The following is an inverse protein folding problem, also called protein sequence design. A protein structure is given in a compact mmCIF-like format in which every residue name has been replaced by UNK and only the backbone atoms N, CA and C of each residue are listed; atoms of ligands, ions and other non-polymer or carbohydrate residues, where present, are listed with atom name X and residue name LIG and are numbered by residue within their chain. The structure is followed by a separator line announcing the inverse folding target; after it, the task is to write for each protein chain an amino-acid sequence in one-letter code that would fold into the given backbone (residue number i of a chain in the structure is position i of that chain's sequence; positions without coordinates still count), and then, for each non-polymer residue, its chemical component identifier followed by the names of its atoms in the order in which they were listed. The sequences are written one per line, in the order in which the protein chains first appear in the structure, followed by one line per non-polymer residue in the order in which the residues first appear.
data_IF_969008147180
#
_entry.id   IF_969008147180
#
_cell.length_a   1.000
_cell.length_b   1.000
_cell.length_c   1.000
_cell.angle_alpha   90.00
_cell.angle_beta   90.00
_cell.angle_gamma   90.00
#
_symmetry.space_group_name_H-M   'P 1'
#
loop_
_entity.id
_entity.type
_entity.pdbx_description
1 polymer ?
#
# COMPACT_ATOMS: atom_id res chain seq x y z
N UNK A 1 -0.80 -20.42 -7.72
CA UNK A 1 -2.04 -20.09 -7.20
C UNK A 1 -1.80 -18.59 -6.91
N UNK A 2 -3.02 -18.20 -6.63
CA UNK A 2 -3.03 -16.71 -6.00
C UNK A 2 -3.22 -16.45 -4.30
N UNK A 3 -2.62 -15.72 -3.91
CA UNK A 3 -2.33 -15.66 -2.57
C UNK A 3 -2.92 -14.41 -2.37
N UNK A 4 -3.58 -14.25 -1.10
CA UNK A 4 -3.94 -12.65 -0.44
C UNK A 4 -3.39 -12.22 0.00
N UNK A 5 -2.96 -11.22 0.30
CA UNK A 5 -1.90 -9.96 0.81
C UNK A 5 -2.47 -8.99 1.31
N UNK A 6 -2.83 -9.00 2.82
CA UNK A 6 -3.00 -7.43 3.49
C UNK A 6 -1.85 -6.40 3.96
N UNK A 7 -1.49 -5.59 3.35
CA UNK A 7 -0.93 -4.78 3.72
C UNK A 7 -1.18 -3.32 4.55
N UNK A 8 -0.78 -3.02 5.60
CA UNK A 8 -1.03 -1.81 6.46
C UNK A 8 0.23 -0.72 6.02
N UNK A 9 -0.01 0.42 5.74
CA UNK A 9 1.01 1.03 5.11
C UNK A 9 0.68 2.50 6.00
N UNK A 10 1.46 2.80 6.79
CA UNK A 10 1.27 4.74 7.09
C UNK A 10 2.12 5.15 6.59
N UNK A 11 1.01 6.78 6.41
CA UNK A 11 1.71 7.46 5.14
C UNK A 11 1.26 8.90 5.64
N UNK A 12 1.82 9.91 4.91
CA UNK A 12 1.85 11.02 5.45
C UNK A 12 0.63 11.22 5.17
N UNK A 13 -0.57 12.45 5.93
CA UNK A 13 -2.21 13.19 5.20
C UNK A 13 -1.76 13.86 4.62
N UNK A 14 -1.59 13.77 3.71
CA UNK A 14 -1.01 14.85 2.16
C UNK A 14 -1.38 14.57 1.30
N UNK A 15 -2.55 15.77 0.65
CA UNK A 15 -3.31 15.62 -0.85
C UNK A 15 -2.02 14.96 -2.16
N UNK A 16 -2.76 14.06 -3.01
CA UNK A 16 -2.17 13.08 -3.43
C UNK A 16 -1.04 11.61 -3.33
N UNK A 17 -1.09 11.49 -1.64
CA UNK A 17 -0.81 10.62 -1.29
C UNK A 17 -0.99 9.26 -1.24
N UNK A 18 -2.66 9.48 -1.71
CA UNK A 18 -3.52 8.10 -2.02
C UNK A 18 -3.11 7.85 -3.55
N UNK A 19 -3.00 8.73 -4.29
CA UNK A 19 -3.23 8.69 -5.36
C UNK A 19 -1.82 7.91 -6.13
N UNK A 20 -0.77 7.92 -5.37
CA UNK A 20 0.57 7.56 -6.04
C UNK A 20 0.62 6.01 -5.07
N UNK A 21 0.13 6.00 -4.19
CA UNK A 21 0.18 4.88 -3.73
C UNK A 21 -0.42 3.61 -4.41
N UNK A 22 -1.76 3.85 -4.90
CA UNK A 22 -2.55 3.00 -5.80
C UNK A 22 -2.04 3.18 -7.43
N UNK A 23 -1.62 4.24 -7.80
CA UNK A 23 -0.95 3.91 -8.89
C UNK A 23 0.37 3.21 -9.08
N UNK A 24 1.04 3.36 -8.08
CA UNK A 24 2.43 2.25 -7.74
C UNK A 24 1.89 0.62 -7.80
N UNK A 25 0.53 0.15 -7.74
CA UNK A 25 0.24 -1.24 -7.88
C UNK A 25 -0.23 -0.97 -8.66
N UNK A 26 -1.35 -0.31 -9.51
CA UNK A 26 -1.61 -0.41 -11.02
C UNK A 26 -0.39 -0.50 -11.97
N UNK A 27 0.39 0.60 -11.90
CA UNK A 27 1.80 0.25 -12.98
C UNK A 27 2.46 -1.25 -12.42
N UNK A 28 2.63 -2.00 -11.55
CA UNK A 28 3.35 -3.25 -11.59
C UNK A 28 2.00 -4.13 -11.87
N UNK A 29 0.61 -4.16 -12.31
CA UNK A 29 -0.41 -5.34 -12.60
C UNK A 29 -1.05 -5.57 -11.26
N UNK A 30 -0.36 -4.87 -10.01
CA UNK A 30 -1.08 -5.79 -8.67
C UNK A 30 -2.92 -5.46 -8.74
N UNK A 31 -3.16 -6.86 -8.70
CA UNK A 31 -5.01 -6.11 -8.46
C UNK A 31 -4.99 -5.89 -6.96
N UNK A 32 -6.00 -4.94 -6.97
CA UNK A 32 -6.29 -4.63 -5.14
C UNK A 32 -7.86 -5.15 -5.07
N UNK A 33 -7.84 -6.12 -4.22
CA UNK A 33 -9.32 -7.03 -3.41
C UNK A 33 -9.73 -5.74 -2.83
N UNK A 34 -9.17 -4.55 -2.02
CA UNK A 34 -9.91 -3.88 -0.83
C UNK A 34 -8.71 -2.70 -0.73
N UNK A 35 -9.53 -1.86 -0.95
CA UNK A 35 -8.92 -0.78 -0.06
C UNK A 35 -9.46 0.27 0.82
N UNK A 36 -9.29 0.89 2.38
CA UNK A 36 -9.44 1.67 3.34
C UNK A 36 -7.81 2.74 3.63
N UNK A 37 -8.57 3.51 3.63
CA UNK A 37 -8.09 5.02 4.05
C UNK A 37 -8.66 5.44 5.28
N UNK A 38 -7.89 6.29 6.52
CA UNK A 38 -8.33 6.49 7.79
C UNK A 38 -6.97 7.29 8.47
N UNK A 39 -7.36 8.85 9.15
CA UNK A 39 -6.84 9.40 9.96
C UNK A 39 -6.27 8.90 10.76
N UNK A 40 -5.10 8.60 11.56
CA UNK A 40 -4.78 7.97 12.46
C UNK A 40 -5.24 8.95 14.03
N UNK A 41 -4.85 8.34 15.07
CA UNK A 41 -4.68 9.51 16.56
C UNK A 41 -3.74 10.38 16.33
N UNK A 42 -2.56 10.70 15.05
CA UNK A 42 -1.93 11.89 15.01
C UNK A 42 -2.48 12.55 13.47
N UNK A 43 -3.37 13.31 13.26
CA UNK A 43 -3.77 13.74 12.07
C UNK A 43 -2.90 13.91 11.09
N UNK A 44 -1.59 14.09 10.74
CA UNK A 44 -0.62 14.19 10.07
C UNK A 44 -0.36 12.93 9.40
N UNK A 45 -0.66 11.57 10.19
CA UNK A 45 -0.72 10.52 9.38
C UNK A 45 -2.04 9.55 9.08
N UNK A 46 -1.77 9.56 8.34
CA UNK A 46 -2.96 8.18 7.36
C UNK A 46 -3.00 6.73 7.63
N UNK A 47 -3.48 5.49 7.97
CA UNK A 47 -3.71 4.28 7.71
C UNK A 47 -4.09 4.26 6.31
N UNK A 48 -3.28 3.70 5.33
CA UNK A 48 -4.03 2.83 4.30
C UNK A 48 -4.08 1.09 4.53
N UNK A 49 -4.79 0.85 4.53
CA UNK A 49 -5.11 -0.89 4.84
C UNK A 49 -5.41 -1.12 2.96
N UNK A 50 -4.79 -2.21 2.39
CA UNK A 50 -4.48 -2.49 1.29
C UNK A 50 -4.34 -4.36 1.17
N UNK A 51 -6.07 -4.52 0.47
CA UNK A 51 -5.65 -5.99 0.45
C UNK A 51 -5.16 -6.18 -1.19
N UNK A 52 -4.58 -7.28 -1.32
CA UNK A 52 -3.96 -7.71 -3.01
C UNK A 52 -4.30 -8.96 -2.81
N UNK A 53 -4.54 -9.28 -4.34
CA UNK A 53 -4.73 -10.42 -4.76
C UNK A 53 -3.09 -10.94 -5.43
N UNK A 54 -1.99 -11.54 -5.29
CA UNK A 54 -0.54 -11.89 -6.04
C UNK A 54 -0.61 -12.78 -6.91
N UNK A 55 -0.29 -13.09 -8.38
CA UNK A 55 -0.10 -14.58 -8.80
C UNK A 55 1.48 -15.08 -8.24
N UNK A 56 2.16 -15.65 -8.09
CA UNK A 56 2.91 -16.88 -7.76
C UNK A 56 4.62 -15.71 -8.79
N UNK A 57 4.51 -15.82 -9.84
CA UNK A 57 5.00 -15.06 -10.88
C UNK A 57 5.68 -13.20 -10.17
N UNK A 58 4.75 -12.96 -9.21
CA UNK A 58 5.11 -11.21 -9.01
C UNK A 58 4.96 -11.42 -7.45
N UNK A 59 6.28 -11.04 -6.91
CA UNK A 59 6.46 -11.20 -5.51
C UNK A 59 5.78 -9.95 -5.22
N UNK A 60 5.35 -9.62 -3.37
CA UNK A 60 5.04 -8.47 -2.88
C UNK A 60 5.99 -7.84 -2.25
N UNK A 61 6.89 -8.57 -2.18
CA UNK A 61 8.24 -7.91 -1.35
C UNK A 61 8.58 -6.85 -2.77
N UNK A 62 8.80 -7.24 -4.24
CA UNK A 62 8.89 -5.71 -5.05
C UNK A 62 8.22 -4.51 -4.15
N UNK A 63 6.49 -4.90 -4.33
CA UNK A 63 5.84 -3.44 -3.48
C UNK A 63 6.39 -2.96 -2.65
N UNK A 64 6.48 -3.41 -1.49
CA UNK A 64 7.11 -3.35 -0.53
C UNK A 64 8.31 -2.38 -0.76
N UNK A 65 9.56 -2.81 -1.23
CA UNK A 65 10.15 -2.43 -1.48
C UNK A 65 10.16 -0.91 -2.53
N UNK A 66 8.99 -0.78 -3.11
CA UNK A 66 8.82 0.30 -3.88
C UNK A 66 8.18 1.05 -2.68
N UNK A 67 7.17 1.09 -2.33
CA UNK A 67 6.50 1.72 -1.49
C UNK A 67 7.66 2.11 -0.44
N UNK A 68 8.36 1.58 -0.10
CA UNK A 68 9.53 2.41 0.65
C UNK A 68 10.54 3.66 0.28
N UNK A 69 10.28 3.52 -0.97
CA UNK A 69 10.86 4.73 -1.99
C UNK A 69 10.09 5.86 -2.14
N UNK A 70 9.08 5.71 -1.76
CA UNK A 70 8.26 6.69 -1.34
C UNK A 70 8.53 7.92 -0.26
N UNK A 71 9.04 8.88 -0.04
CA UNK A 71 9.12 9.95 0.91
C UNK A 71 7.86 9.60 2.07
N UNK A 72 6.72 10.06 1.45
CA UNK A 72 5.70 9.82 2.36
C UNK A 72 5.37 8.86 2.95
N UNK A 73 5.66 7.13 2.82
CA UNK A 73 5.43 6.36 3.79
C UNK A 73 6.60 6.48 4.72
N UNK A 74 5.80 6.53 6.10
CA UNK A 74 6.65 5.95 7.22
C UNK A 74 7.02 4.63 7.90
N UNK A 75 6.08 3.72 7.43
CA UNK A 75 5.87 2.29 7.52
C UNK A 75 5.15 1.23 6.82
N UNK A 76 5.46 0.65 6.46
CA UNK A 76 4.88 -1.17 5.94
C UNK A 76 4.72 -2.00 7.11
N UNK A 77 3.54 -2.79 7.53
CA UNK A 77 3.41 -4.31 7.80
C UNK A 77 2.53 -5.18 6.80
N UNK A 78 3.05 -5.90 6.88
CA UNK A 78 2.09 -7.13 6.14
C UNK A 78 1.42 -7.83 7.49
N UNK A 79 -0.05 -8.23 7.48
CA UNK A 79 -0.98 -8.46 8.64
C UNK A 79 -1.41 -10.15 8.33
#
# INVERSE_FOLDING_TARGET
MSTKHTLSVLVENKPGVLARITALFSRRGFNIDSLAVGVTEHPDISRITIVVNVIEALPLEQVTKQLNKLVNVLKIVEL
#
